data_IF_889565968838
#
_entry.id   IF_889565968838
#
_cell.length_a   1.000
_cell.length_b   1.000
_cell.length_c   1.000
_cell.angle_alpha   90.00
_cell.angle_beta   90.00
_cell.angle_gamma   90.00
#
_symmetry.space_group_name_H-M   'P 1'
#
loop_
_entity.id
_entity.type
_entity.pdbx_description
1 polymer ?
#
# COMPACT_ATOMS: atom_id res chain seq x y z
N UNK A 1 9.51 5.32 21.63
CA UNK A 1 10.06 6.90 20.88
C UNK A 1 9.35 6.58 19.56
N UNK A 2 7.92 7.06 19.17
CA UNK A 2 7.00 7.44 17.95
C UNK A 2 8.17 7.69 17.19
N UNK A 3 8.26 6.68 16.29
CA UNK A 3 8.99 6.49 14.96
C UNK A 3 9.17 8.17 14.27
N UNK A 4 7.70 9.03 13.62
CA UNK A 4 8.21 9.85 13.32
C UNK A 4 9.02 11.16 14.20
N UNK A 5 8.63 10.98 15.79
CA UNK A 5 9.54 11.33 16.31
C UNK A 5 10.97 11.84 16.38
N UNK A 6 11.45 10.79 16.42
CA UNK A 6 12.78 10.33 15.90
C UNK A 6 13.19 10.91 15.00
N UNK A 7 13.12 10.48 14.12
CA UNK A 7 13.15 11.04 12.50
C UNK A 7 13.26 13.20 12.67
N UNK A 8 11.83 13.92 12.90
CA UNK A 8 12.00 14.93 13.40
C UNK A 8 13.51 15.46 14.24
N UNK A 9 13.33 14.63 15.34
CA UNK A 9 14.82 14.93 16.27
C UNK A 9 15.63 14.80 15.43
N UNK A 10 15.96 14.36 14.83
CA UNK A 10 17.28 13.90 13.49
C UNK A 10 17.75 15.04 12.81
N UNK A 11 16.54 16.02 12.49
CA UNK A 11 17.14 16.97 11.60
C UNK A 11 17.33 18.43 12.72
N UNK A 12 16.65 18.73 13.90
CA UNK A 12 16.62 19.33 14.24
C UNK A 12 18.19 20.18 14.31
N UNK A 13 19.31 19.67 14.46
CA UNK A 13 20.56 20.42 14.13
C UNK A 13 21.07 21.58 12.61
N UNK A 14 19.76 21.19 11.55
CA UNK A 14 19.42 21.85 10.26
C UNK A 14 18.78 23.11 10.41
N UNK A 15 18.38 23.25 12.25
CA UNK A 15 17.60 24.51 12.04
C UNK A 15 17.90 25.62 12.37
N UNK A 16 17.82 26.85 11.72
CA UNK A 16 18.45 28.20 12.49
C UNK A 16 17.56 28.69 13.02
N UNK A 17 16.28 28.50 12.94
CA UNK A 17 14.65 29.28 13.51
C UNK A 17 14.02 28.51 13.39
N UNK A 18 13.13 29.48 14.37
CA UNK A 18 11.56 28.54 15.09
C UNK A 18 11.18 28.31 13.87
N UNK A 19 10.45 27.06 14.21
CA UNK A 19 9.90 25.85 12.56
C UNK A 19 8.58 25.17 12.95
N UNK A 20 7.78 25.03 13.15
CA UNK A 20 6.90 24.20 12.38
C UNK A 20 7.03 22.46 11.55
N UNK A 21 7.50 21.64 12.04
CA UNK A 21 7.57 20.49 11.25
C UNK A 21 6.51 19.76 11.06
N UNK A 22 6.04 19.00 9.78
CA UNK A 22 5.03 18.39 9.88
C UNK A 22 5.83 16.89 9.51
N UNK A 23 5.54 15.89 10.41
CA UNK A 23 6.31 14.61 9.77
C UNK A 23 5.68 13.41 9.07
N UNK A 24 5.64 12.97 8.11
CA UNK A 24 4.31 12.08 7.31
C UNK A 24 5.53 10.96 7.45
N UNK A 25 5.15 9.27 8.12
CA UNK A 25 5.77 8.18 8.15
C UNK A 25 4.85 7.55 7.60
N UNK A 26 5.33 7.02 6.48
CA UNK A 26 4.80 5.86 5.57
C UNK A 26 5.38 4.20 5.60
N UNK A 27 4.93 3.66 6.57
CA UNK A 27 5.56 2.62 6.81
C UNK A 27 5.08 1.35 6.09
N UNK A 28 5.25 -0.34 6.03
CA UNK A 28 4.83 -1.41 5.84
C UNK A 28 3.23 -1.57 6.37
N UNK A 29 2.84 -1.07 7.26
CA UNK A 29 1.56 -1.53 7.64
C UNK A 29 0.47 -0.16 8.46
N UNK A 30 1.33 1.01 8.90
CA UNK A 30 0.90 2.43 9.51
C UNK A 30 1.48 3.02 8.46
N UNK A 31 0.62 4.25 9.01
CA UNK A 31 0.92 5.52 8.35
C UNK A 31 0.58 6.80 9.70
N UNK A 32 1.83 7.04 9.99
CA UNK A 32 1.91 8.14 10.76
C UNK A 32 2.36 9.85 10.75
N UNK A 33 1.34 10.37 11.53
CA UNK A 33 1.89 12.34 11.23
C UNK A 33 2.37 12.85 13.02
N UNK A 34 3.61 13.36 12.85
CA UNK A 34 3.70 13.96 14.44
C UNK A 34 3.76 15.41 13.63
N UNK A 35 3.67 16.64 14.30
CA UNK A 35 3.62 18.04 14.22
C UNK A 35 4.25 18.62 14.97
N UNK A 36 5.49 19.13 15.05
CA UNK A 36 6.52 19.76 16.11
C UNK A 36 6.96 20.63 15.86
N UNK A 37 7.00 21.55 17.17
CA UNK A 37 7.59 23.61 16.80
C UNK A 37 8.88 22.90 17.69
N UNK A 38 9.67 22.95 16.89
CA UNK A 38 11.06 23.54 16.73
C UNK A 38 11.43 24.66 17.65
N UNK A 39 11.99 24.86 18.88
CA UNK A 39 12.71 26.22 19.22
C UNK A 39 14.40 25.97 19.17
N UNK A 40 14.48 27.70 19.01
CA UNK A 40 16.07 27.90 18.90
C UNK A 40 16.50 28.17 19.85
N UNK A 41 15.63 28.70 20.88
CA UNK A 41 16.13 28.98 22.20
C UNK A 41 16.57 27.85 23.45
N UNK A 42 16.46 28.05 24.65
CA UNK A 42 16.59 26.93 26.03
C UNK A 42 15.20 26.98 25.90
N UNK A 43 14.33 26.78 25.17
CA UNK A 43 12.87 26.49 25.61
C UNK A 43 12.96 25.10 24.97
N UNK A 44 12.12 24.41 25.42
CA UNK A 44 11.72 22.73 24.95
C UNK A 44 11.20 22.91 23.36
N UNK A 45 11.09 21.99 22.84
CA UNK A 45 10.19 21.61 21.80
C UNK A 45 9.02 21.27 22.23
N UNK A 46 8.11 21.80 21.16
CA UNK A 46 6.54 21.59 21.33
C UNK A 46 5.90 20.58 20.52
N UNK A 47 5.59 19.34 21.13
CA UNK A 47 4.87 18.21 19.73
C UNK A 47 3.62 18.77 20.18
N UNK A 48 3.07 19.07 19.17
CA UNK A 48 1.71 19.74 18.70
C UNK A 48 0.77 18.48 18.58
N UNK A 49 0.85 17.28 17.83
CA UNK A 49 0.27 16.31 17.53
C UNK A 49 0.96 14.95 17.09
N UNK A 50 0.14 14.28 17.32
CA UNK A 50 0.99 12.48 16.65
C UNK A 50 -0.52 12.09 16.46
N UNK A 51 -0.75 11.26 15.20
CA UNK A 51 -1.97 10.55 15.05
C UNK A 51 -1.15 9.60 14.01
N UNK A 52 -2.57 8.29 13.74
CA UNK A 52 -1.75 7.26 12.99
C UNK A 52 -3.15 6.63 12.50
N UNK A 53 -2.78 5.88 11.47
CA UNK A 53 -3.84 5.09 10.68
C UNK A 53 -3.00 3.64 10.38
N UNK A 54 -4.01 2.34 10.42
CA UNK A 54 -3.65 1.23 9.70
C UNK A 54 -3.96 1.06 8.18
N UNK A 55 -2.93 1.81 7.60
CA UNK A 55 -2.03 1.94 5.88
C UNK A 55 -1.23 1.72 6.22
N UNK A 56 -0.43 1.18 5.30
CA UNK A 56 0.78 1.10 4.73
C UNK A 56 1.10 0.24 3.45
N UNK A 57 2.23 0.11 3.17
CA UNK A 57 2.90 -0.67 2.04
C UNK A 57 2.13 -1.61 1.79
N UNK A 58 2.04 -2.36 2.29
CA UNK A 58 1.58 -3.43 2.21
C UNK A 58 -0.27 -3.78 1.76
N UNK A 59 -0.55 -2.65 2.35
CA UNK A 59 -2.16 -2.69 2.15
C UNK A 59 -2.05 -2.17 -0.04
N UNK A 60 -1.18 -1.11 -0.03
CA UNK A 60 -0.86 -1.09 -1.63
C UNK A 60 -0.17 -1.85 -2.60
N UNK A 61 0.20 -2.95 -2.01
CA UNK A 61 0.74 -4.35 -2.58
C UNK A 61 -0.26 -5.25 -2.77
N UNK A 62 -1.59 -4.94 -2.07
CA UNK A 62 -2.74 -6.04 -1.89
C UNK A 62 -3.53 -5.10 -3.10
N UNK A 63 -3.66 -4.06 -3.29
CA UNK A 63 -4.45 -3.10 -4.57
C UNK A 63 -3.57 -3.65 -5.61
N UNK A 64 -2.94 -3.36 -6.48
CA UNK A 64 -1.76 -4.31 -7.14
C UNK A 64 -2.61 -5.88 -7.58
N UNK A 65 -2.55 -6.44 -6.46
CA UNK A 65 -2.64 -7.97 -6.52
C UNK A 65 -4.23 -8.00 -6.92
N UNK A 66 -5.20 -7.10 -6.51
CA UNK A 66 -6.42 -6.82 -6.51
C UNK A 66 -7.05 -6.65 -8.32
N UNK A 67 -6.09 -5.94 -8.47
CA UNK A 67 -7.00 -5.09 -10.11
C UNK A 67 -5.59 -5.67 -11.08
N UNK A 68 -4.46 -7.03 -10.63
CA UNK A 68 -3.60 -6.88 -11.75
C UNK A 68 -3.67 -8.28 -11.78
N UNK A 69 -3.53 -8.87 -10.66
CA UNK A 69 -3.23 -10.42 -10.23
C UNK A 69 -3.87 -11.74 -10.14
N UNK A 70 -5.57 -11.06 -9.47
CA UNK A 70 -6.62 -12.13 -9.65
C UNK A 70 -7.07 -13.31 -10.98
N UNK A 71 -6.37 -12.39 -12.10
CA UNK A 71 -7.43 -13.10 -13.44
C UNK A 71 -6.08 -14.19 -13.49
N UNK A 72 -5.00 -14.48 -12.91
CA UNK A 72 -3.91 -15.78 -13.16
C UNK A 72 -4.47 -16.42 -12.03
N UNK A 73 -5.64 -16.29 -11.17
CA UNK A 73 -6.05 -17.50 -10.45
C UNK A 73 -7.59 -17.59 -10.20
N UNK A 74 -7.66 -17.22 -11.45
CA UNK A 74 -9.17 -17.73 -12.03
C UNK A 74 -10.38 -16.44 -11.73
N UNK A 75 -10.26 -15.14 -11.47
CA UNK A 75 -10.80 -14.16 -11.87
C UNK A 75 -11.50 -14.22 -13.27
N UNK A 76 -12.91 -14.14 -13.56
CA UNK A 76 -13.08 -14.18 -15.56
C UNK A 76 -13.23 -15.46 -15.74
N UNK A 77 -13.12 -16.68 -14.76
CA UNK A 77 -13.38 -17.71 -15.26
C UNK A 77 -15.16 -18.04 -14.89
N UNK A 78 -15.80 -18.71 -16.27
CA UNK A 78 -17.41 -19.04 -15.92
C UNK A 78 -16.95 -20.87 -16.25
N UNK A 79 -18.66 -21.14 -15.57
CA UNK A 79 -18.94 -22.14 -15.28
C UNK A 79 -19.54 -22.61 -16.99
N UNK A 80 -19.24 -24.13 -17.15
CA UNK A 80 -20.34 -24.78 -18.17
C UNK A 80 -21.54 -24.73 -17.62
N UNK A 81 -22.53 -24.44 -18.70
CA UNK A 81 -23.88 -24.04 -18.70
C UNK A 81 -24.61 -24.03 -20.09
N UNK A 82 -25.76 -24.75 -19.94
CA UNK A 82 -26.71 -24.43 -21.34
C UNK A 82 -27.63 -23.83 -21.26
N UNK A 83 -27.71 -22.73 -20.47
CA UNK A 83 -28.14 -21.31 -19.98
C UNK A 83 -27.32 -20.64 -20.07
N UNK A 84 -27.85 -19.60 -20.67
CA UNK A 84 -27.16 -18.02 -20.87
C UNK A 84 -26.23 -17.43 -20.05
N UNK A 85 -26.36 -17.68 -18.60
CA UNK A 85 -25.62 -17.72 -17.77
C UNK A 85 -24.76 -18.57 -16.55
N UNK A 86 -24.14 -19.51 -17.85
CA UNK A 86 -22.90 -19.56 -16.84
C UNK A 86 -22.20 -18.60 -15.81
N UNK A 87 -22.43 -19.27 -14.48
CA UNK A 87 -22.07 -18.80 -13.40
C UNK A 87 -20.80 -17.80 -13.24
N UNK A 88 -20.20 -17.03 -12.65
CA UNK A 88 -18.21 -16.69 -12.36
C UNK A 88 -18.41 -17.48 -11.38
N UNK A 89 -16.46 -17.84 -11.05
CA UNK A 89 -15.83 -17.93 -10.33
C UNK A 89 -16.02 -17.28 -8.90
N UNK A 90 -16.56 -18.04 -8.13
CA UNK A 90 -16.79 -16.88 -6.81
C UNK A 90 -15.45 -15.76 -6.50
N UNK A 91 -15.53 -14.85 -6.55
CA UNK A 91 -14.99 -13.86 -6.03
C UNK A 91 -14.36 -13.37 -4.99
N UNK A 92 -15.42 -14.02 -4.09
CA UNK A 92 -14.78 -13.92 -2.99
C UNK A 92 -14.18 -15.33 -2.23
N UNK A 93 -13.61 -16.02 -3.00
CA UNK A 93 -12.60 -16.80 -2.67
C UNK A 93 -11.01 -16.22 -2.72
N UNK A 94 -11.05 -15.48 -3.72
CA UNK A 94 -9.93 -14.37 -4.37
C UNK A 94 -9.22 -13.13 -3.50
N UNK A 95 -10.57 -12.94 -3.00
CA UNK A 95 -10.12 -11.31 -2.06
C UNK A 95 -9.51 -11.99 -0.87
N UNK A 96 -9.53 -12.92 0.08
CA UNK A 96 -7.82 -13.75 0.86
C UNK A 96 -6.69 -13.31 0.34
N UNK A 97 -6.43 -13.40 -0.90
CA UNK A 97 -5.15 -13.34 -1.79
C UNK A 97 -4.51 -12.11 -1.81
N UNK A 98 -5.64 -11.11 -1.69
CA UNK A 98 -5.19 -9.41 -1.90
C UNK A 98 -4.49 -8.59 -0.65
N UNK A 99 -4.13 -9.67 0.71
CA UNK A 99 -4.30 -9.45 1.71
C UNK A 99 -3.30 -10.10 2.76
N UNK A 100 -1.84 -9.56 2.95
CA UNK A 100 -0.25 -10.49 2.61
C UNK A 100 -0.44 -11.34 4.39
N UNK A 101 -1.58 -10.82 5.01
CA UNK A 101 -1.40 -11.50 6.24
C UNK A 101 -2.55 -13.06 6.38
N UNK A 102 -3.85 -12.93 5.01
CA UNK A 102 -4.59 -13.83 4.91
C UNK A 102 -3.89 -14.70 4.22
N UNK A 103 -3.46 -14.44 3.07
CA UNK A 103 -2.90 -15.22 1.90
C UNK A 103 -1.67 -16.31 2.66
N UNK A 104 -0.98 -16.09 3.72
CA UNK A 104 -0.65 -17.18 4.20
C UNK A 104 -1.02 -18.39 5.11
N UNK A 105 -2.57 -17.78 5.56
CA UNK A 105 -3.18 -18.69 6.27
C UNK A 105 -4.30 -19.63 5.72
N UNK A 106 -4.39 -19.49 4.30
CA UNK A 106 -5.66 -19.94 3.58
C UNK A 106 -5.01 -21.46 3.56
N UNK A 107 -3.89 -22.15 3.76
CA UNK A 107 -2.99 -23.41 3.69
C UNK A 107 -3.86 -24.42 5.20
N UNK A 108 -4.30 -23.45 6.01
CA UNK A 108 -4.46 -23.46 7.00
C UNK A 108 -6.34 -23.95 7.03
N UNK A 109 -7.00 -23.02 6.60
CA UNK A 109 -8.54 -23.48 6.36
C UNK A 109 -8.68 -24.45 5.71
N UNK A 110 -9.69 -25.14 6.48
CA UNK A 110 -10.01 -27.04 5.95
C UNK A 110 -11.18 -25.99 5.20
N UNK A 111 -12.43 -25.24 5.89
CA UNK A 111 -13.44 -24.88 5.14
C UNK A 111 -12.73 -23.88 3.82
N UNK A 112 -12.20 -23.21 4.00
CA UNK A 112 -12.00 -22.35 1.97
C UNK A 112 -11.73 -23.41 1.45
N UNK A 113 -10.55 -24.72 2.00
CA UNK A 113 -9.98 -25.65 0.59
C UNK A 113 -11.40 -26.63 0.20
N UNK A 114 -11.78 -26.91 1.00
CA UNK A 114 -13.10 -27.40 0.78
C UNK A 114 -14.03 -26.52 -0.58
N UNK A 115 -14.35 -25.16 0.18
CA UNK A 115 -15.10 -24.46 -0.79
C UNK A 115 -14.35 -24.37 -1.84
N UNK A 116 -13.24 -24.29 -2.32
CA UNK A 116 -12.43 -23.94 -3.38
C UNK A 116 -12.41 -24.81 -4.24
N UNK A 117 -12.18 -25.88 -3.73
CA UNK A 117 -12.16 -27.30 -4.40
C UNK A 117 -13.33 -27.44 -4.96
N UNK A 118 -14.80 -27.29 -4.42
CA UNK A 118 -16.71 -27.64 -4.79
C UNK A 118 -16.41 -26.28 -5.91
N UNK A 119 -15.83 -25.42 -5.82
CA UNK A 119 -15.78 -24.35 -6.83
C UNK A 119 -14.91 -24.54 -8.27
N UNK A 120 -13.89 -25.16 -8.35
CA UNK A 120 -13.71 -26.14 -8.95
C UNK A 120 -14.14 -26.62 -10.33
N UNK A 121 -15.28 -26.91 -9.69
CA UNK A 121 -15.72 -28.09 -10.68
C UNK A 121 -16.58 -27.67 -11.63
N UNK A 122 -16.60 -28.02 -12.85
CA UNK A 122 -17.72 -27.61 -14.47
C UNK A 122 -16.99 -25.91 -14.58
N UNK A 123 -15.60 -25.68 -14.25
CA UNK A 123 -14.95 -24.26 -14.80
C UNK A 123 -14.62 -24.78 -16.04
N UNK A 124 -14.58 -23.63 -16.99
CA UNK A 124 -14.15 -23.47 -18.16
C UNK A 124 -12.54 -22.89 -18.32
N UNK A 125 -11.65 -23.66 -17.63
CA UNK A 125 -10.24 -23.30 -17.32
C UNK A 125 -9.21 -23.84 -18.45
N UNK A 126 -9.02 -23.35 -19.62
CA UNK A 126 -8.44 -23.38 -20.65
C UNK A 126 -6.33 -23.24 -20.15
N UNK A 127 -6.53 -22.41 -19.44
CA UNK A 127 -5.35 -21.51 -19.09
C UNK A 127 -4.80 -22.34 -17.91
N UNK A 128 -5.39 -23.05 -16.99
CA UNK A 128 -4.81 -23.76 -16.26
C UNK A 128 -4.57 -22.98 -14.76
N UNK A 129 -5.38 -21.85 -14.57
CA UNK A 129 -5.40 -20.41 -13.72
C UNK A 129 -6.02 -21.10 -12.15
N UNK A 130 -7.22 -22.12 -12.06
CA UNK A 130 -7.45 -23.21 -10.68
C UNK A 130 -6.39 -24.20 -10.19
N UNK A 131 -5.36 -24.22 -11.06
CA UNK A 131 -4.14 -25.18 -10.72
C UNK A 131 -2.93 -23.89 -10.33
N UNK A 132 -3.08 -22.92 -10.96
CA UNK A 132 -2.03 -22.10 -10.43
C UNK A 132 -2.22 -21.60 -8.83
N UNK A 133 -3.65 -21.19 -8.75
CA UNK A 133 -4.73 -20.65 -7.51
C UNK A 133 -3.85 -22.04 -5.92
N UNK A 134 -4.63 -23.57 -6.71
CA UNK A 134 -4.35 -24.11 -5.75
C UNK A 134 -2.90 -24.36 -5.23
N UNK A 135 -2.01 -24.39 -7.08
CA UNK A 135 -0.48 -24.79 -6.05
C UNK A 135 0.01 -23.26 -5.33
N UNK A 136 -0.32 -22.00 -5.43
CA UNK A 136 -0.11 -20.76 -4.59
C UNK A 136 0.01 -21.10 -3.31
N UNK A 137 -1.37 -21.94 -3.02
CA UNK A 137 -1.85 -22.03 -1.73
C UNK A 137 -1.37 -23.21 -1.00
N UNK A 138 -1.34 -24.23 -1.81
CA UNK A 138 -0.28 -25.13 -0.99
C UNK A 138 0.80 -25.37 -0.84
N UNK A 139 1.55 -24.16 -2.02
CA UNK A 139 2.87 -24.41 -1.93
C UNK A 139 3.57 -23.19 -0.87
N UNK A 140 2.24 -22.23 -0.29
CA UNK A 140 2.90 -21.00 0.87
C UNK A 140 3.27 -20.24 -0.18
N UNK A 141 2.95 -20.31 -1.23
CA UNK A 141 3.74 -19.04 -2.14
C UNK A 141 3.26 -17.68 -2.52
N UNK A 142 2.48 -17.13 -1.35
CA UNK A 142 1.67 -16.02 -1.39
C UNK A 142 2.47 -14.58 -0.70
N UNK A 143 3.36 -15.14 0.13
CA UNK A 143 4.92 -13.84 0.46
C UNK A 143 5.50 -13.53 -0.61
N UNK A 144 6.11 -14.31 -1.53
CA UNK A 144 6.74 -14.41 -2.80
C UNK A 144 6.42 -13.92 -3.74
N UNK A 145 5.06 -13.68 -3.43
CA UNK A 145 4.35 -13.30 -4.85
C UNK A 145 4.02 -11.76 -4.31
N UNK A 146 3.78 -11.24 -2.86
CA UNK A 146 4.11 -9.86 -2.60
C UNK A 146 5.46 -9.38 -3.09
N UNK A 147 6.37 -10.17 -2.37
CA UNK A 147 7.57 -9.29 -3.06
C UNK A 147 7.76 -9.00 -4.42
N UNK A 148 7.10 -10.25 -4.97
CA UNK A 148 7.38 -9.87 -6.37
C UNK A 148 6.70 -8.30 -7.18
N UNK A 149 5.35 -8.20 -6.32
CA UNK A 149 4.42 -7.21 -6.32
C UNK A 149 5.15 -5.76 -5.79
N UNK A 150 5.54 -6.44 -4.41
CA UNK A 150 6.35 -4.90 -4.04
C UNK A 150 7.60 -4.31 -4.95
N UNK A 151 8.91 -5.37 -5.08
CA UNK A 151 9.31 -4.59 -6.50
C UNK A 151 8.84 -3.81 -7.81
N UNK A 152 7.71 -4.15 -7.81
CA UNK A 152 6.88 -3.53 -9.23
C UNK A 152 6.48 -2.09 -8.56
N UNK A 153 6.26 -2.25 -7.43
CA UNK A 153 5.63 -1.05 -6.79
C UNK A 153 6.82 0.14 -6.40
N UNK A 154 8.21 -0.51 -5.76
CA UNK A 154 9.18 0.29 -5.91
C UNK A 154 9.42 0.69 -7.13
N UNK A 155 9.33 0.16 -8.00
CA UNK A 155 10.20 0.50 -9.41
C UNK A 155 8.97 1.53 -9.81
N UNK A 156 7.71 1.60 -9.47
CA UNK A 156 6.99 2.85 -10.00
C UNK A 156 6.89 3.82 -9.77
N UNK A 157 7.81 3.87 -8.22
CA UNK A 157 8.34 5.02 -7.39
C UNK A 157 9.32 6.16 -8.49
N UNK A 158 9.73 5.34 -9.20
CA UNK A 158 11.41 5.55 -10.02
C UNK A 158 10.74 6.02 -11.59
N UNK A 159 10.24 4.55 -12.22
CA UNK A 159 10.06 4.92 -13.26
C UNK A 159 8.29 5.13 -13.62
N UNK A 160 7.64 5.18 -14.69
CA UNK A 160 6.49 5.51 -15.28
C UNK A 160 5.88 4.14 -15.61
N UNK A 161 6.69 3.57 -15.53
CA UNK A 161 5.95 1.83 -15.73
C UNK A 161 6.99 0.53 -15.09
N UNK A 162 6.28 -0.51 -14.83
CA UNK A 162 6.74 -1.72 -13.84
C UNK A 162 6.21 -2.85 -14.25
N UNK A 163 7.20 -4.00 -14.92
CA UNK A 163 6.74 -5.19 -14.64
C UNK A 163 6.90 -6.23 -13.70
N UNK A 164 5.89 -7.04 -13.27
CA UNK A 164 5.49 -8.04 -12.23
C UNK A 164 6.29 -9.11 -13.08
N UNK A 165 7.23 -10.09 -12.57
CA UNK A 165 7.44 -11.03 -13.01
C UNK A 165 7.56 -12.39 -11.79
N UNK A 166 6.87 -13.12 -11.95
CA UNK A 166 6.88 -14.34 -11.15
C UNK A 166 6.54 -15.48 -11.54
N UNK A 167 7.34 -16.73 -12.01
CA UNK A 167 7.39 -18.05 -12.49
C UNK A 167 7.66 -19.28 -11.17
N UNK A 168 6.88 -19.48 -10.98
CA UNK A 168 6.79 -20.95 -9.91
C UNK A 168 5.74 -22.44 -10.27
N UNK A 169 6.25 -23.66 -10.65
CA UNK A 169 5.17 -24.64 -11.14
C UNK A 169 4.37 -23.82 -12.25
N UNK A 170 3.06 -24.03 -12.52
CA UNK A 170 2.25 -23.62 -13.10
C UNK A 170 1.71 -21.83 -12.80
N UNK A 171 2.15 -21.23 -12.23
CA UNK A 171 2.13 -19.76 -11.86
C UNK A 171 3.00 -19.38 -12.80
N UNK A 172 2.49 -18.56 -13.91
CA UNK A 172 3.45 -17.93 -14.55
C UNK A 172 2.69 -16.68 -15.13
N UNK A 173 3.36 -15.41 -14.43
CA UNK A 173 2.90 -14.38 -14.18
C UNK A 173 4.04 -13.23 -14.97
N UNK A 174 3.59 -12.41 -16.11
CA UNK A 174 4.21 -11.35 -16.38
C UNK A 174 3.40 -10.04 -16.83
N UNK A 175 3.56 -9.39 -15.45
CA UNK A 175 2.19 -8.17 -16.19
C UNK A 175 3.46 -6.87 -15.88
N UNK A 176 2.32 -6.20 -16.97
CA UNK A 176 2.58 -4.49 -16.90
C UNK A 176 1.77 -3.69 -16.35
N UNK A 177 2.10 -2.62 -15.95
CA UNK A 177 1.41 -1.76 -15.15
C UNK A 177 2.12 -0.52 -15.01
N UNK A 178 1.17 0.17 -15.24
CA UNK A 178 1.98 1.93 -15.26
C UNK A 178 1.37 2.48 -13.84
N UNK A 179 2.67 3.68 -13.72
CA UNK A 179 2.42 4.71 -12.30
C UNK A 179 0.99 5.21 -11.94
N UNK A 180 0.27 5.55 -13.37
CA UNK A 180 -1.07 6.03 -13.59
C UNK A 180 -2.27 5.22 -12.90
N UNK A 181 -2.12 3.92 -13.26
CA UNK A 181 -2.83 2.82 -12.58
C UNK A 181 -2.63 2.52 -11.62
N UNK A 182 -1.41 2.22 -10.83
CA UNK A 182 -1.06 2.66 -9.56
C UNK A 182 -1.70 3.11 -8.96
N UNK A 183 -1.77 4.70 -8.85
CA UNK A 183 -2.28 5.95 -8.45
C UNK A 183 -3.53 5.78 -8.50
N UNK A 184 -4.36 5.62 -9.59
CA UNK A 184 -5.55 5.25 -9.61
C UNK A 184 -6.12 3.60 -8.50
N UNK A 185 -5.34 3.06 -8.28
CA UNK A 185 -5.62 1.74 -7.37
C UNK A 185 -5.56 2.36 -5.78
N UNK A 186 -4.47 3.17 -5.69
CA UNK A 186 -4.76 4.04 -4.32
C UNK A 186 -4.95 4.95 -3.88
N UNK A 187 -6.08 5.08 -4.48
CA UNK A 187 -6.79 6.79 -4.17
C UNK A 187 -7.63 6.62 -3.61
N UNK A 188 -7.87 5.57 -2.74
CA UNK A 188 -8.87 5.50 -1.44
C UNK A 188 -7.86 5.83 -0.36
N UNK A 189 -6.63 5.13 -0.48
CA UNK A 189 -5.59 5.72 0.59
C UNK A 189 -5.15 7.11 0.33
N UNK A 190 -5.09 7.36 -0.79
CA UNK A 190 -4.65 9.14 -0.47
C UNK A 190 -5.78 9.78 -0.08
N UNK A 191 -6.76 9.63 -0.01
CA UNK A 191 -7.74 10.20 0.22
C UNK A 191 -7.91 9.68 1.87
N UNK A 192 -7.31 8.61 2.65
CA UNK A 192 -7.43 8.49 4.10
C UNK A 192 -6.38 9.10 4.48
N UNK A 193 -5.00 9.53 4.17
CA UNK A 193 -3.86 9.84 4.21
C UNK A 193 -4.20 11.31 4.46
N UNK A 194 -5.12 12.13 3.01
CA UNK A 194 -5.30 13.33 3.30
C UNK A 194 -6.45 14.16 4.37
N UNK A 195 -7.06 13.01 4.76
CA UNK A 195 -7.97 13.20 6.28
C UNK A 195 -7.44 13.34 6.92
N UNK A 196 -5.90 12.34 7.44
CA UNK A 196 -5.47 12.31 8.39
C UNK A 196 -4.55 13.28 8.61
N UNK A 197 -4.28 14.21 7.30
CA UNK A 197 -3.21 15.37 7.48
C UNK A 197 -4.36 16.64 8.42
N UNK A 198 -5.55 16.63 7.69
CA UNK A 198 -6.49 17.57 8.13
C UNK A 198 -6.77 17.64 9.04
N UNK A 199 -6.76 16.48 9.83
CA UNK A 199 -7.00 15.89 11.44
C UNK A 199 -6.01 16.58 12.37
N UNK A 200 -4.63 16.36 12.20
CA UNK A 200 -3.70 16.83 12.92
C UNK A 200 -3.40 17.67 12.87
N UNK A 201 -3.73 18.56 11.61
CA UNK A 201 -3.52 20.14 11.23
C UNK A 201 -4.77 20.60 12.35
N UNK A 202 -5.87 20.09 12.58
CA UNK A 202 -6.85 20.61 12.96
C UNK A 202 -6.57 20.75 14.89
N UNK A 203 -5.87 19.33 14.93
CA UNK A 203 -5.47 19.30 17.03
C UNK A 203 -4.44 19.74 17.10
N UNK A 204 -3.64 20.47 16.17
CA UNK A 204 -2.49 21.22 16.10
C UNK A 204 -2.81 22.59 16.37
N UNK A 205 -4.24 22.76 15.84
CA UNK A 205 -4.24 24.46 15.67
C UNK A 205 -3.73 25.05 14.88
N UNK A 206 -3.36 24.79 13.65
CA UNK A 206 -2.42 25.02 12.32
C UNK A 206 -3.39 25.05 11.12
N UNK A 207 -3.04 26.06 10.62
CA UNK A 207 -3.13 26.15 9.06
C UNK A 207 -1.96 25.56 8.32
N UNK A 208 -2.46 25.26 6.95
CA UNK A 208 -1.04 24.03 5.83
C UNK A 208 -0.09 25.13 5.72
N UNK A 209 -0.05 26.83 6.29
CA UNK A 209 0.72 27.79 5.45
C UNK A 209 1.39 28.04 6.88
N UNK A 210 1.16 27.69 8.41
CA UNK A 210 2.14 27.54 8.99
C UNK A 210 2.94 26.60 9.11
N UNK A 211 3.38 25.56 8.37
CA UNK A 211 4.11 24.65 8.21
C UNK A 211 5.46 24.94 7.19
N UNK A 212 6.44 24.92 8.36
CA UNK A 212 7.59 25.64 7.62
C UNK A 212 8.43 24.60 6.88
N UNK A 213 8.22 22.95 7.71
CA UNK A 213 9.48 22.11 7.02
C UNK A 213 8.38 20.49 7.38
N UNK A 214 8.53 19.84 6.05
CA UNK A 214 8.14 18.81 5.76
C UNK A 214 9.12 17.42 5.68
N UNK A 215 9.10 16.77 6.80
CA UNK A 215 9.95 15.29 6.82
C UNK A 215 9.21 14.30 6.10
N UNK A 216 9.20 13.74 5.07
CA UNK A 216 8.51 12.03 4.84
C UNK A 216 9.91 11.16 5.18
N UNK A 217 9.23 10.18 5.67
CA UNK A 217 10.19 8.91 6.11
C UNK A 217 9.21 7.98 6.11
N UNK A 218 9.77 6.51 6.20
CA UNK A 218 9.18 5.11 5.91
C UNK A 218 9.14 5.12 4.19
N UNK A 219 9.33 3.86 4.02
CA UNK A 219 10.10 3.65 2.39
C UNK A 219 8.79 3.69 1.46
N UNK A 220 7.28 3.52 1.34
CA UNK A 220 5.84 4.04 1.33
C UNK A 220 6.20 5.62 0.90
N UNK A 221 6.46 6.54 1.76
CA UNK A 221 6.90 7.63 1.56
C UNK A 221 6.99 7.87 0.14
N UNK A 222 7.67 7.81 -0.51
CA UNK A 222 8.70 7.59 -1.69
C UNK A 222 7.81 7.72 -2.71
N UNK A 223 6.72 7.20 -2.59
CA UNK A 223 5.70 7.32 -3.98
C UNK A 223 5.34 8.29 -3.99
N UNK A 224 5.35 8.70 -5.30
CA UNK A 224 5.01 10.11 -6.42
C UNK A 224 3.72 10.43 -5.60
N UNK A 225 2.80 9.61 -5.84
CA UNK A 225 1.47 10.26 -5.37
C UNK A 225 1.31 10.86 -3.62
N UNK A 226 1.85 10.16 -2.92
CA UNK A 226 1.90 10.65 -1.90
C UNK A 226 2.91 12.06 -1.28
N UNK A 227 3.92 12.09 -2.36
CA UNK A 227 4.77 13.54 -2.16
C UNK A 227 3.87 14.86 -2.52
N UNK A 228 3.41 14.46 -3.74
CA UNK A 228 2.65 15.48 -4.35
C UNK A 228 1.36 16.05 -3.67
N UNK A 229 0.87 15.04 -3.10
CA UNK A 229 -0.36 15.32 -1.81
C UNK A 229 0.23 16.62 -0.92
N UNK A 230 1.35 15.44 -0.13
CA UNK A 230 2.22 16.70 0.82
C UNK A 230 2.28 17.96 0.16
N UNK A 231 2.63 18.22 -0.92
CA UNK A 231 3.05 19.42 -1.74
C UNK A 231 2.17 20.18 -2.22
N UNK A 232 0.92 19.51 -2.59
CA UNK A 232 -0.44 20.77 -2.33
C UNK A 232 -0.92 20.90 -1.21
N UNK A 233 -0.67 20.08 -0.29
CA UNK A 233 -1.31 20.69 1.47
C UNK A 233 0.00 21.74 1.46
N UNK A 234 1.01 21.38 1.44
CA UNK A 234 2.35 22.52 1.75
C UNK A 234 3.51 23.29 0.97
N UNK A 235 2.82 23.73 -0.14
CA UNK A 235 3.00 24.44 -1.06
C UNK A 235 4.49 25.27 -0.93
N UNK A 236 4.60 26.16 0.15
CA UNK A 236 5.77 27.21 0.75
C UNK A 236 6.26 26.50 1.73
N UNK A 237 6.39 24.85 2.46
CA UNK A 237 7.06 24.25 3.33
C UNK A 237 8.08 23.83 2.39
N UNK A 238 9.42 23.95 3.31
CA UNK A 238 10.54 23.05 2.60
C UNK A 238 10.75 21.47 2.98
N UNK A 239 11.14 20.59 2.04
CA UNK A 239 11.00 19.20 2.44
C UNK A 239 12.37 18.88 2.51
N UNK A 240 12.19 18.59 3.80
CA UNK A 240 14.00 18.36 4.76
C UNK A 240 14.11 16.68 4.43
N UNK A 241 15.24 16.53 3.65
CA UNK A 241 16.11 15.07 3.10
C UNK A 241 15.52 14.55 1.94
N UNK A 242 15.60 15.52 1.00
CA UNK A 242 16.03 14.54 -0.72
C UNK A 242 17.64 14.17 -1.13
N UNK A 243 17.88 13.15 -1.15
CA UNK A 243 19.16 12.76 -1.23
C UNK A 243 19.34 11.03 -1.49
#
# INVERSE_FOLDING_TARGET
MFEPLAATYSFKQRISEQANIFTLDIGGGTTDISIVRISTDDSRDEVLTTQGIKVGGVDFDGKIIRHRLLHYFGDGLTYVSTRMDGGEFPRALLFPLTDRYKIFTLVNSRKYLDDLQRSFYGLIDPDGKTKALEYLIHQQLGLELFDAVELAKIELSHSGSATISYRKGPIDIEEQLTREDFNNYISDYTDRISNLILSSLAAAKLEPGHIDKILLVGGSSKIPAFRNMVTMFFPEAEILGVN
#
